data_IF_338706829149
#
_entry.id   IF_338706829149
#
_cell.length_a   1.000
_cell.length_b   1.000
_cell.length_c   1.000
_cell.angle_alpha   90.00
_cell.angle_beta   90.00
_cell.angle_gamma   90.00
#
_symmetry.space_group_name_H-M   'P 1'
#
loop_
_entity.id
_entity.type
_entity.pdbx_description
1 polymer ?
#
# COMPACT_ATOMS: atom_id res chain seq x y z
N UNK A 1 6.29 -3.24 -0.30
CA UNK A 1 5.28 -4.78 -1.23
C UNK A 1 5.27 -5.99 0.01
N UNK A 2 4.12 -6.23 -0.04
CA UNK A 2 3.19 -6.93 0.77
C UNK A 2 2.97 -8.60 -0.13
N UNK A 3 3.53 -9.71 -0.51
CA UNK A 3 3.48 -10.82 -0.50
C UNK A 3 4.36 -11.62 -0.08
N UNK A 4 3.81 -12.85 0.23
CA UNK A 4 3.96 -13.84 1.43
C UNK A 4 5.08 -14.58 0.06
N UNK A 5 5.28 -14.73 -0.91
CA UNK A 5 6.02 -15.17 -2.27
C UNK A 5 7.09 -13.99 -2.35
N UNK A 6 7.29 -13.23 -2.63
CA UNK A 6 8.26 -12.21 -2.74
C UNK A 6 9.02 -12.12 -1.09
N UNK A 7 8.38 -12.31 -0.13
CA UNK A 7 9.49 -11.98 1.02
C UNK A 7 10.09 -13.50 1.28
N UNK A 8 9.17 -14.70 1.00
CA UNK A 8 9.95 -16.14 0.84
C UNK A 8 10.74 -16.35 -0.40
N UNK A 9 11.24 -15.23 -0.56
CA UNK A 9 12.21 -15.55 -2.29
C UNK A 9 11.93 -16.37 -3.22
N UNK A 10 10.14 -16.85 -3.38
CA UNK A 10 9.48 -17.36 -4.40
C UNK A 10 9.62 -16.81 -5.45
N UNK A 11 9.22 -15.37 -6.06
CA UNK A 11 9.74 -14.73 -7.20
C UNK A 11 10.60 -13.61 -6.41
N UNK A 12 10.90 -12.86 -7.86
CA UNK A 12 11.74 -11.56 -7.21
C UNK A 12 10.51 -10.60 -6.95
N UNK A 13 10.43 -9.71 -6.46
CA UNK A 13 9.49 -8.44 -5.92
C UNK A 13 9.85 -7.56 -7.54
N UNK A 14 8.46 -7.27 -8.03
CA UNK A 14 8.45 -6.34 -9.09
C UNK A 14 7.82 -5.20 -8.66
N UNK A 15 6.90 -4.84 -7.37
CA UNK A 15 5.95 -4.02 -6.83
C UNK A 15 6.88 -2.75 -6.56
N UNK A 16 8.48 -2.74 -5.26
CA UNK A 16 9.74 -1.66 -4.86
C UNK A 16 9.74 -0.65 -6.10
N UNK A 17 9.86 -1.82 -6.92
CA UNK A 17 10.69 -1.17 -8.66
C UNK A 17 9.81 -0.12 -9.45
N UNK A 18 8.60 -0.75 -9.43
CA UNK A 18 7.53 0.28 -10.35
C UNK A 18 6.92 1.46 -9.58
N UNK A 19 7.31 1.32 -8.00
CA UNK A 19 6.77 2.66 -6.77
C UNK A 19 7.83 3.39 -7.22
N UNK A 20 9.33 2.98 -7.26
CA UNK A 20 10.37 4.11 -7.01
C UNK A 20 10.06 4.42 -8.87
N UNK A 21 9.89 3.89 -9.80
CA UNK A 21 10.33 4.49 -11.24
C UNK A 21 9.03 5.45 -11.35
N UNK A 22 7.59 5.06 -10.67
CA UNK A 22 6.63 6.33 -11.00
C UNK A 22 6.61 7.16 -9.89
N UNK A 23 7.35 6.96 -8.45
CA UNK A 23 7.93 7.90 -7.87
C UNK A 23 8.82 9.22 -8.46
N UNK A 24 9.61 8.82 -9.26
CA UNK A 24 10.87 9.67 -9.94
C UNK A 24 10.37 10.57 -10.56
N UNK A 25 8.97 9.50 -11.32
CA UNK A 25 8.46 10.41 -12.86
C UNK A 25 7.32 11.37 -12.18
N UNK A 26 7.09 11.24 -11.15
CA UNK A 26 6.02 12.05 -10.79
C UNK A 26 6.40 13.17 -9.65
N UNK A 27 7.41 12.92 -8.75
CA UNK A 27 7.78 14.16 -7.66
C UNK A 27 9.06 14.85 -8.41
N UNK A 28 9.18 16.03 -8.41
CA UNK A 28 10.36 17.07 -8.95
C UNK A 28 11.08 16.94 -7.88
N UNK A 29 10.90 17.40 -6.79
CA UNK A 29 11.10 18.11 -5.79
C UNK A 29 12.61 16.16 -4.84
N UNK A 30 13.49 16.75 -4.51
CA UNK A 30 14.16 15.72 -4.02
C UNK A 30 13.74 15.01 -2.73
N UNK A 31 13.76 13.91 -2.90
CA UNK A 31 12.97 13.10 -1.51
C UNK A 31 13.86 11.70 -1.12
N UNK A 32 13.37 10.96 -0.23
CA UNK A 32 14.16 10.14 -0.04
C UNK A 32 13.09 8.59 0.23
N UNK A 33 13.47 7.25 0.13
CA UNK A 33 12.88 6.01 -0.01
C UNK A 33 13.28 5.20 1.18
N UNK A 34 12.31 4.78 1.88
CA UNK A 34 12.16 4.02 2.47
C UNK A 34 11.27 2.51 2.00
N UNK A 35 12.03 1.31 2.14
CA UNK A 35 11.57 0.43 1.27
C UNK A 35 11.63 -0.91 2.16
N UNK A 36 10.01 -1.31 2.04
CA UNK A 36 9.44 -2.73 2.92
C UNK A 36 9.05 -3.91 2.24
N UNK A 37 9.56 -5.19 2.20
CA UNK A 37 9.07 -6.26 1.28
C UNK A 37 8.60 -7.49 2.65
N UNK A 38 7.58 -7.58 3.05
CA UNK A 38 6.85 -8.34 4.27
C UNK A 38 6.09 -9.27 3.33
N UNK A 39 5.62 -10.49 4.75
CA UNK A 39 4.17 -11.74 4.07
C UNK A 39 3.14 -10.60 4.12
N UNK A 40 1.97 -11.42 4.21
CA UNK A 40 0.96 -10.62 3.82
C UNK A 40 0.52 -11.46 5.21
N UNK A 41 1.20 -11.11 6.28
CA UNK A 41 0.67 -10.68 7.71
C UNK A 41 0.02 -9.88 8.29
N UNK A 42 -1.29 -9.45 8.66
CA UNK A 42 -2.02 -8.06 9.34
C UNK A 42 -1.03 -7.28 10.28
N UNK A 43 -0.87 -8.33 11.69
CA UNK A 43 -0.06 -7.61 12.43
C UNK A 43 1.73 -7.22 12.16
N UNK A 44 1.93 -7.74 11.05
CA UNK A 44 3.36 -6.84 10.45
C UNK A 44 2.87 -6.04 9.47
N UNK A 45 2.11 -6.17 8.72
CA UNK A 45 1.82 -4.73 7.83
C UNK A 45 1.61 -3.69 8.72
N UNK A 46 0.77 -3.69 9.39
CA UNK A 46 0.27 -2.68 10.70
C UNK A 46 1.92 -1.84 11.66
N UNK A 47 2.37 -2.84 11.94
CA UNK A 47 3.92 -2.59 12.77
C UNK A 47 4.88 -1.73 11.65
N UNK A 48 4.95 -2.41 10.60
CA UNK A 48 5.72 -1.55 9.50
C UNK A 48 5.06 -0.32 9.16
N UNK A 49 3.89 0.09 8.38
CA UNK A 49 3.31 1.05 8.56
C UNK A 49 2.95 2.40 9.59
N UNK A 50 2.83 1.48 10.64
CA UNK A 50 3.32 2.56 12.21
C UNK A 50 5.43 2.87 11.74
N UNK A 51 5.94 2.10 12.14
CA UNK A 51 7.29 2.39 11.74
C UNK A 51 7.93 2.73 10.51
N UNK A 52 7.32 3.31 9.53
CA UNK A 52 7.53 3.99 8.21
C UNK A 52 7.31 5.56 8.75
N UNK A 53 5.78 5.42 9.43
CA UNK A 53 5.18 6.79 9.26
C UNK A 53 5.93 7.72 11.01
N UNK A 54 5.89 6.73 12.07
CA UNK A 54 6.35 7.33 13.27
C UNK A 54 7.87 7.63 13.29
N UNK A 55 8.41 6.39 13.10
CA UNK A 55 9.77 6.31 13.33
C UNK A 55 10.76 7.21 12.03
N UNK A 56 10.42 6.12 11.12
CA UNK A 56 11.44 6.94 9.79
C UNK A 56 10.66 8.44 9.05
N UNK A 57 9.77 8.73 9.91
CA UNK A 57 8.70 9.90 9.22
C UNK A 57 8.78 10.02 7.61
N UNK A 58 8.18 9.07 7.22
CA UNK A 58 7.73 8.81 5.82
C UNK A 58 6.19 10.00 5.71
N UNK A 59 6.22 11.18 5.12
CA UNK A 59 4.88 11.55 4.55
C UNK A 59 4.13 11.06 3.78
N UNK A 60 4.32 10.12 2.87
CA UNK A 60 3.78 9.27 2.20
C UNK A 60 4.11 7.84 2.34
N UNK A 61 3.32 6.61 2.14
CA UNK A 61 3.76 5.26 1.95
C UNK A 61 2.59 4.92 1.00
N UNK A 62 2.98 4.30 0.23
CA UNK A 62 2.27 3.49 -0.96
C UNK A 62 2.48 1.92 -1.02
N UNK A 63 1.60 1.24 -0.59
CA UNK A 63 1.06 -0.14 -0.55
C UNK A 63 1.20 -1.23 -1.63
N UNK A 64 1.37 -2.42 -2.11
CA UNK A 64 1.27 -3.22 -3.21
C UNK A 64 1.19 -4.38 -3.07
N UNK A 65 -0.40 -5.26 -3.02
CA UNK A 65 -0.11 -6.17 -2.91
C UNK A 65 -0.87 -6.95 -1.46
N UNK A 66 -1.93 -8.09 -1.32
CA UNK A 66 -2.78 -8.01 -0.72
C UNK A 66 -3.88 -7.01 -0.49
N UNK A 67 -4.62 -7.01 -1.52
CA UNK A 67 -5.96 -5.97 -1.57
C UNK A 67 -6.59 -6.50 -2.35
N UNK A 68 -6.97 -7.91 -2.62
CA UNK A 68 -8.05 -8.46 -3.33
C UNK A 68 -9.35 -9.07 -2.22
N UNK A 69 -9.84 -10.12 -2.55
CA UNK A 69 -11.15 -10.93 -1.60
C UNK A 69 -10.12 -11.82 -1.20
N UNK A 70 -9.26 -12.47 -1.40
CA UNK A 70 -9.00 -13.52 -0.75
C UNK A 70 -8.55 -13.61 0.88
N UNK A 71 -8.79 -14.56 1.60
CA UNK A 71 -8.46 -14.87 3.37
C UNK A 71 -7.35 -14.22 3.75
N UNK A 72 -5.99 -14.00 2.37
CA UNK A 72 -4.98 -13.84 3.00
C UNK A 72 -4.57 -12.25 2.24
N UNK A 73 -5.89 -11.67 2.00
CA UNK A 73 -5.72 -10.13 1.81
C UNK A 73 -5.85 -9.56 2.64
N UNK A 74 -4.82 -8.80 3.48
CA UNK A 74 -5.05 -8.22 4.59
C UNK A 74 -4.82 -6.42 5.21
N UNK A 75 -4.47 -6.35 3.47
CA UNK A 75 -2.86 -5.14 3.45
C UNK A 75 -4.42 -4.10 3.54
N UNK A 76 -5.66 -3.72 3.35
CA UNK A 76 -6.88 -2.90 3.83
C UNK A 76 -7.24 -3.10 5.20
N UNK A 77 -7.42 -4.41 5.62
CA UNK A 77 -7.70 -4.10 7.18
C UNK A 77 -6.82 -3.75 8.43
N UNK A 78 -5.38 -4.20 7.84
CA UNK A 78 -4.09 -3.70 8.26
C UNK A 78 -3.82 -1.92 8.34
N UNK A 79 -4.54 -1.46 7.01
CA UNK A 79 -4.32 -0.08 7.13
C UNK A 79 -5.66 0.54 7.59
N UNK A 80 -6.69 0.05 7.88
CA UNK A 80 -7.66 0.53 8.39
C UNK A 80 -7.23 0.93 10.38
N UNK A 81 -6.92 -0.26 10.62
CA UNK A 81 -6.52 -1.30 11.76
C UNK A 81 -6.06 0.38 12.30
N UNK A 82 -4.75 1.03 11.58
CA UNK A 82 -3.66 2.27 12.31
C UNK A 82 -4.04 3.73 12.22
N UNK A 83 -5.20 3.71 10.96
CA UNK A 83 -5.46 4.93 10.33
C UNK A 83 -6.64 5.89 11.49
N UNK A 84 -5.62 7.26 11.74
CA UNK A 84 -6.85 8.05 12.10
C UNK A 84 -7.74 8.88 11.95
N UNK A 85 -7.47 8.46 10.52
CA UNK A 85 -8.87 9.01 9.68
C UNK A 85 -8.77 8.30 8.17
N UNK A 86 -10.18 7.65 7.56
CA UNK A 86 -9.94 7.44 6.33
C UNK A 86 -9.98 8.47 5.42
N UNK A 87 -9.56 7.90 4.04
CA UNK A 87 -9.69 9.39 2.57
C UNK A 87 -10.55 8.36 2.36
N UNK A 88 -11.99 7.58 1.93
CA UNK A 88 -13.20 7.13 1.13
C UNK A 88 -12.75 7.21 -0.15
N UNK A 89 -12.42 8.34 -1.08
CA UNK A 89 -12.22 8.70 -1.99
C UNK A 89 -11.35 8.24 -2.71
N UNK A 90 -10.34 7.81 -2.38
CA UNK A 90 -9.10 7.59 -3.03
C UNK A 90 -9.53 5.69 -3.36
N UNK A 91 -10.54 5.13 -2.30
CA UNK A 91 -10.75 3.69 -2.91
C UNK A 91 -12.24 3.54 -3.96
N UNK A 92 -12.68 4.62 -3.78
CA UNK A 92 -13.93 4.95 -4.97
C UNK A 92 -12.86 5.23 -6.33
N UNK A 93 -12.50 6.32 -6.36
CA UNK A 93 -11.52 6.54 -7.83
C UNK A 93 -10.53 5.69 -8.21
N UNK A 94 -9.81 4.65 -7.33
CA UNK A 94 -8.97 3.57 -7.72
C UNK A 94 -9.75 2.45 -8.32
N UNK A 95 -11.20 2.20 -7.91
CA UNK A 95 -12.17 0.76 -8.24
C UNK A 95 -12.87 1.45 -9.97
N UNK A 96 -13.07 3.17 -9.65
CA UNK A 96 -13.51 3.61 -10.93
C UNK A 96 -13.12 3.90 -11.93
N UNK A 97 -11.56 4.48 -12.13
CA UNK A 97 -10.48 3.86 -12.98
C UNK A 97 -10.39 2.46 -13.50
N UNK A 98 -10.27 1.53 -12.28
CA UNK A 98 -9.87 0.15 -12.92
C UNK A 98 -10.88 -0.50 -13.90
N UNK A 99 -12.56 -0.03 -13.22
CA UNK A 99 -13.27 -0.76 -13.93
C UNK A 99 -13.51 -0.50 -15.58
N UNK A 100 -12.81 0.45 -16.25
CA UNK A 100 -12.73 0.98 -17.25
C UNK A 100 -11.96 -0.47 -17.59
N UNK A 101 -11.25 -0.99 -17.32
CA UNK A 101 -10.09 -1.90 -17.76
C UNK A 101 -10.76 -3.11 -17.38
N UNK A 102 -11.03 -3.71 -16.62
CA UNK A 102 -11.62 -5.05 -15.92
C UNK A 102 -13.20 -4.99 -15.04
N UNK A 103 -13.94 -5.93 -15.29
CA UNK A 103 -15.06 -5.84 -14.93
C UNK A 103 -14.81 -6.33 -13.41
N UNK A 104 -13.75 -7.15 -12.96
CA UNK A 104 -13.05 -7.23 -11.38
C UNK A 104 -12.90 -6.32 -10.76
N UNK A 105 -12.62 -4.98 -11.10
CA UNK A 105 -11.91 -3.71 -10.34
C UNK A 105 -13.00 -3.58 -9.00
N UNK A 106 -14.45 -3.92 -8.73
CA UNK A 106 -15.52 -4.15 -7.71
C UNK A 106 -14.38 -4.64 -6.89
N UNK A 107 -13.95 -5.95 -6.58
CA UNK A 107 -13.79 -6.51 -6.44
C UNK A 107 -12.16 -5.92 -5.47
N UNK A 108 -11.73 -5.15 -5.29
CA UNK A 108 -10.66 -4.38 -5.15
C UNK A 108 -11.35 -3.92 -3.51
N UNK A 109 -10.51 -3.87 -2.99
CA UNK A 109 -10.37 -2.98 -1.47
C UNK A 109 -9.44 -2.43 -0.73
N UNK A 110 -8.72 -2.05 -1.51
CA UNK A 110 -8.23 -0.85 -1.55
C UNK A 110 -8.55 0.39 -1.13
N UNK A 111 -8.13 1.17 -0.09
CA UNK A 111 -8.20 2.44 0.59
C UNK A 111 -7.23 3.48 0.60
N UNK A 112 -7.61 4.52 1.04
CA UNK A 112 -6.66 5.83 1.33
C UNK A 112 -7.00 5.93 3.04
N UNK A 113 -5.87 6.44 3.72
CA UNK A 113 -6.20 6.66 5.42
C UNK A 113 -5.07 7.71 5.48
N UNK A 114 -5.27 8.21 6.49
CA UNK A 114 -3.92 9.26 7.35
C UNK A 114 -3.65 8.66 8.43
N UNK A 115 -2.66 8.67 8.91
CA UNK A 115 -2.31 8.66 9.99
C UNK A 115 -0.92 9.59 10.08
N UNK A 116 -1.01 10.49 11.49
CA UNK A 116 -0.28 11.51 12.06
C UNK A 116 -0.46 12.76 10.60
N UNK A 117 0.74 13.03 10.09
CA UNK A 117 1.23 13.63 9.00
C UNK A 117 1.50 13.07 8.03
N UNK A 118 0.89 11.55 7.89
CA UNK A 118 1.57 10.93 6.30
C UNK A 118 -0.21 10.23 6.00
N UNK A 119 -0.04 10.18 4.45
CA UNK A 119 -0.79 9.86 4.04
C UNK A 119 -0.29 8.06 3.20
N UNK A 120 -1.14 7.29 3.30
CA UNK A 120 -1.12 6.38 3.41
C UNK A 120 -2.27 5.57 2.34
N UNK A 121 -1.51 4.99 1.32
CA UNK A 121 -2.55 4.63 0.13
C UNK A 121 -2.35 3.03 -0.37
N UNK A 122 -3.25 2.17 -0.56
CA UNK A 122 -3.09 0.76 -1.21
C UNK A 122 -3.15 0.22 -2.62
#
# INVERSE_FOLDING_TARGET
>A
SVSDRASGGVYQDKGIPALEEWLAGALATPFKLETRLIPDEQTQIEQTLCELVDEMGCHLVLTTGGTGPARRDVTPDATLAIADRVMPGFGEQMRQISLHYVPTAILSRQVGAIRKQALIIN
#
